data_IF_909267550210
#
_entry.id   IF_909267550210
#
_cell.length_a   1.000
_cell.length_b   1.000
_cell.length_c   1.000
_cell.angle_alpha   90.00
_cell.angle_beta   90.00
_cell.angle_gamma   90.00
#
_symmetry.space_group_name_H-M   'P 1'
#
loop_
_entity.id
_entity.type
_entity.pdbx_description
1 polymer ?
#
# COMPACT_ATOMS: atom_id res chain seq x y z
N UNK A 1 21.95 20.12 15.13
CA UNK A 1 20.17 19.19 16.11
C UNK A 1 19.94 20.35 16.82
N UNK A 2 18.79 21.21 16.60
CA UNK A 2 17.82 21.96 17.52
C UNK A 2 16.84 21.87 16.74
N UNK A 3 15.82 20.89 17.07
CA UNK A 3 14.45 21.02 16.90
C UNK A 3 13.58 21.13 17.93
N UNK A 4 13.07 22.62 17.49
CA UNK A 4 11.98 22.83 18.50
C UNK A 4 11.46 22.00 19.59
N UNK A 5 11.12 22.45 20.72
CA UNK A 5 10.76 21.02 21.96
C UNK A 5 9.31 21.71 21.90
N UNK A 6 8.75 20.25 21.22
CA UNK A 6 7.45 20.34 20.77
C UNK A 6 6.72 19.47 19.50
N UNK A 7 7.58 19.75 18.18
CA UNK A 7 7.25 19.42 17.58
C UNK A 7 6.49 17.56 17.69
N UNK A 8 5.20 17.42 17.36
CA UNK A 8 4.49 16.19 17.31
C UNK A 8 5.21 15.27 16.41
N UNK A 9 5.64 14.11 17.17
CA UNK A 9 6.36 12.66 16.12
C UNK A 9 5.15 12.31 15.31
N UNK A 10 5.32 12.85 14.39
CA UNK A 10 4.75 12.74 12.64
C UNK A 10 5.03 10.83 12.21
N UNK A 11 3.73 10.35 12.38
CA UNK A 11 4.01 9.04 11.92
C UNK A 11 4.12 9.18 10.67
N UNK A 12 5.15 8.51 9.91
CA UNK A 12 5.21 8.40 8.48
C UNK A 12 4.43 6.98 7.76
N UNK A 13 3.54 7.48 6.97
CA UNK A 13 3.01 6.84 5.76
C UNK A 13 4.27 5.83 5.34
N UNK A 14 4.16 4.60 4.69
CA UNK A 14 4.86 4.01 3.71
C UNK A 14 4.37 2.67 3.09
N UNK A 15 4.78 1.97 2.53
CA UNK A 15 5.24 0.71 2.02
C UNK A 15 5.93 -0.54 2.76
N UNK A 16 5.46 -1.51 3.38
CA UNK A 16 6.75 -2.34 3.86
C UNK A 16 6.37 -3.67 3.50
N UNK A 17 7.32 -4.25 2.44
CA UNK A 17 7.42 -5.51 1.87
C UNK A 17 7.61 -6.61 3.12
N UNK A 18 6.71 -7.80 2.77
CA UNK A 18 6.64 -9.09 3.74
C UNK A 18 7.14 -9.72 2.57
N UNK A 19 7.71 -10.85 3.04
CA UNK A 19 7.59 -12.56 2.69
C UNK A 19 6.48 -12.87 3.26
N UNK A 20 5.88 -13.48 1.84
CA UNK A 20 4.36 -13.66 2.22
C UNK A 20 4.65 -15.10 3.17
N UNK A 21 5.44 -15.75 3.36
CA UNK A 21 5.59 -17.35 3.81
C UNK A 21 5.93 -17.01 5.52
N UNK A 22 6.59 -16.47 5.99
CA UNK A 22 7.24 -15.44 7.20
C UNK A 22 6.95 -14.60 8.05
N UNK A 23 6.18 -13.90 7.03
CA UNK A 23 5.98 -12.40 7.37
C UNK A 23 7.12 -11.22 7.51
N UNK A 24 8.28 -11.88 7.54
CA UNK A 24 8.85 -10.86 7.83
C UNK A 24 9.44 -9.75 6.68
N UNK A 25 9.72 -8.45 7.75
CA UNK A 25 9.94 -7.43 6.72
C UNK A 25 11.44 -7.52 5.49
N UNK A 26 11.20 -7.65 4.56
CA UNK A 26 12.39 -7.70 3.23
C UNK A 26 12.47 -6.27 3.17
N UNK A 27 11.43 -5.64 3.15
CA UNK A 27 12.24 -4.29 2.74
C UNK A 27 10.66 -3.00 3.42
N UNK A 28 11.04 -1.55 3.94
CA UNK A 28 10.58 -0.84 4.24
C UNK A 28 10.90 0.44 3.48
N UNK A 29 9.89 1.42 2.93
CA UNK A 29 9.73 2.37 2.13
C UNK A 29 8.90 3.06 2.90
N UNK A 30 9.54 4.43 3.57
CA UNK A 30 8.68 5.43 4.13
C UNK A 30 8.55 6.34 3.33
N UNK A 31 7.44 7.18 3.24
CA UNK A 31 7.44 8.11 2.42
C UNK A 31 8.07 9.71 2.96
N UNK A 32 8.81 9.99 2.32
CA UNK A 32 9.68 11.35 2.82
C UNK A 32 7.92 12.20 2.98
N UNK A 33 7.60 12.55 2.43
CA UNK A 33 6.00 13.47 2.92
C UNK A 33 5.01 12.61 2.68
N UNK A 34 4.05 12.84 3.75
CA UNK A 34 2.56 12.04 4.12
C UNK A 34 1.90 12.39 2.31
N UNK A 35 1.11 12.28 2.14
CA UNK A 35 0.69 12.48 0.83
C UNK A 35 -0.80 13.12 1.29
N UNK A 36 -0.53 14.74 0.86
CA UNK A 36 -1.57 15.78 1.22
C UNK A 36 -3.12 14.82 0.98
N UNK A 37 -3.52 14.58 0.09
CA UNK A 37 -4.74 14.38 -0.34
C UNK A 37 -4.27 12.32 -0.42
N UNK A 38 -5.70 11.55 0.27
CA UNK A 38 -5.57 10.51 0.22
C UNK A 38 -7.07 10.19 -0.45
N UNK A 39 -7.39 9.45 -1.68
CA UNK A 39 -8.83 9.01 -2.12
C UNK A 39 -8.49 7.32 -2.00
N UNK A 40 -9.99 7.12 -0.95
CA UNK A 40 -10.83 5.86 -0.82
C UNK A 40 -11.87 5.53 -1.55
N UNK A 41 -11.64 4.52 -2.58
CA UNK A 41 -12.96 4.00 -2.75
C UNK A 41 -13.72 2.74 -2.64
N UNK A 42 -14.86 2.67 -2.32
CA UNK A 42 -15.14 0.77 -1.76
C UNK A 42 -16.55 0.90 -2.27
N UNK A 43 -16.18 0.34 -2.66
CA UNK A 43 -17.65 -1.02 -3.70
C UNK A 43 -18.04 -2.07 -3.09
N UNK A 44 -19.37 -2.00 -2.41
CA UNK A 44 -19.74 -3.52 -2.18
C UNK A 44 -19.89 -4.25 -3.26
N UNK A 45 -19.97 -5.86 -2.75
CA UNK A 45 -19.94 -7.37 -3.36
C UNK A 45 -21.20 -7.26 -3.40
N UNK A 46 -22.23 -7.03 -4.35
CA UNK A 46 -23.58 -7.59 -4.14
C UNK A 46 -23.88 -8.85 -4.85
N UNK A 47 -25.34 -9.54 -4.72
CA UNK A 47 -25.72 -10.79 -5.61
C UNK A 47 -26.52 -10.17 -6.78
N UNK A 48 -26.27 -10.84 -7.73
CA UNK A 48 -27.03 -10.28 -9.27
C UNK A 48 -26.90 -8.71 -10.18
N UNK A 49 -27.45 -8.65 -11.27
CA UNK A 49 -27.03 -7.43 -11.96
C UNK A 49 -28.22 -7.00 -12.32
N UNK A 50 -29.45 -7.86 -12.10
CA UNK A 50 -30.68 -7.76 -12.12
C UNK A 50 -31.48 -6.67 -11.38
N UNK A 51 -32.06 -5.87 -11.67
CA UNK A 51 -33.23 -5.23 -10.63
C UNK A 51 -34.26 -6.08 -10.46
N UNK A 52 -34.97 -6.34 -9.44
CA UNK A 52 -36.26 -7.07 -8.65
C UNK A 52 -36.46 -8.35 -7.69
N UNK A 53 -35.22 -8.65 -7.62
CA UNK A 53 -35.25 -10.04 -6.34
C UNK A 53 -34.51 -9.27 -5.28
N UNK A 54 -36.11 -9.73 -4.45
CA UNK A 54 -36.52 -8.77 -3.41
C UNK A 54 -35.40 -9.31 -2.18
N UNK A 55 -35.13 -10.72 -2.21
CA UNK A 55 -34.15 -11.15 -1.38
C UNK A 55 -32.88 -11.52 -1.42
N UNK A 56 -32.44 -10.78 -2.72
CA UNK A 56 -31.03 -10.45 -2.66
C UNK A 56 -30.86 -8.42 -2.26
N UNK A 57 -31.34 -7.77 -2.24
CA UNK A 57 -30.93 -6.69 -1.98
C UNK A 57 -29.94 -6.11 -0.99
N UNK A 58 -29.92 -7.22 -0.09
CA UNK A 58 -29.27 -6.22 0.73
C UNK A 58 -27.34 -7.77 1.29
N UNK A 59 -27.86 -8.63 0.53
CA UNK A 59 -27.09 -9.92 0.76
C UNK A 59 -25.56 -9.38 0.18
N UNK A 60 -24.55 -9.40 0.78
CA UNK A 60 -23.05 -9.59 -0.04
C UNK A 60 -22.51 -10.68 0.16
N UNK A 61 -21.65 -10.71 -0.58
CA UNK A 61 -21.42 -12.48 -1.01
C UNK A 61 -19.67 -12.17 -0.26
N UNK A 62 -19.20 -10.93 0.29
CA UNK A 62 -18.04 -10.76 0.84
C UNK A 62 -17.45 -9.67 0.87
N UNK A 63 -16.16 -9.24 1.72
CA UNK A 63 -15.89 -7.81 2.00
C UNK A 63 -16.10 -6.67 0.66
N UNK A 64 -15.73 -5.74 0.78
CA UNK A 64 -16.28 -4.45 -0.67
C UNK A 64 -14.49 -4.67 -1.28
N UNK A 65 -14.99 -4.70 -2.28
CA UNK A 65 -13.33 -4.14 -3.12
C UNK A 65 -12.90 -2.47 -2.84
N UNK A 66 -12.27 -2.56 -2.23
CA UNK A 66 -11.27 -1.05 -1.42
C UNK A 66 -10.11 -1.16 -2.21
N UNK A 67 -10.18 0.65 -2.80
CA UNK A 67 -8.94 0.97 -3.92
C UNK A 67 -8.80 2.79 -2.72
N UNK A 68 -7.47 2.70 -2.91
CA UNK A 68 -6.66 3.72 -2.72
C UNK A 68 -5.79 3.96 -3.82
N UNK A 69 -5.75 5.86 -3.95
CA UNK A 69 -5.16 6.69 -4.60
C UNK A 69 -4.73 7.62 -4.14
N UNK A 70 -3.51 7.62 -4.27
CA UNK A 70 -2.70 8.98 -3.59
C UNK A 70 -1.39 9.53 -4.44
N UNK A 71 -0.73 10.34 -4.03
CA UNK A 71 0.87 11.31 -4.70
C UNK A 71 1.62 11.15 -3.31
N UNK A 72 2.61 10.22 -3.59
CA UNK A 72 3.89 10.30 -2.42
C UNK A 72 5.03 11.37 -3.79
N UNK A 73 5.38 12.45 -2.31
CA UNK A 73 6.42 13.31 -3.23
C UNK A 73 7.80 13.17 -2.63
N UNK A 74 8.74 12.98 -3.34
CA UNK A 74 10.21 12.96 -3.34
C UNK A 74 10.87 13.89 -3.80
N UNK A 75 12.09 14.34 -2.63
CA UNK A 75 13.28 15.63 -3.31
C UNK A 75 14.20 15.28 -2.49
N UNK A 76 15.65 14.86 -3.21
CA UNK A 76 16.27 15.09 -2.81
C UNK A 76 17.28 16.37 -2.27
N UNK A 77 16.89 17.77 -2.47
CA UNK A 77 17.42 18.72 -2.02
C UNK A 77 18.37 18.68 -0.60
N UNK A 78 17.33 18.29 0.16
CA UNK A 78 17.76 18.51 1.74
C UNK A 78 19.10 17.86 1.63
N UNK A 79 18.87 16.87 0.97
CA UNK A 79 19.99 15.29 1.29
C UNK A 79 21.09 15.81 0.44
N UNK A 80 21.21 16.60 -0.75
CA UNK A 80 22.26 17.00 -1.57
C UNK A 80 23.31 18.34 -0.69
N UNK A 81 22.53 19.52 0.07
CA UNK A 81 23.33 19.81 0.93
C UNK A 81 23.82 19.68 1.92
N UNK A 82 23.89 18.34 2.01
CA UNK A 82 24.85 17.46 3.07
C UNK A 82 24.98 16.31 2.31
N UNK A 83 25.65 16.48 1.51
CA UNK A 83 26.56 14.69 0.75
C UNK A 83 27.36 13.94 1.48
N UNK A 84 28.26 14.35 2.37
CA UNK A 84 28.62 13.75 3.31
C UNK A 84 27.45 12.72 4.49
N UNK A 85 26.58 13.52 4.69
CA UNK A 85 25.27 12.62 5.61
C UNK A 85 25.08 11.72 4.70
N UNK A 86 24.60 12.13 3.86
CA UNK A 86 23.72 11.29 2.75
C UNK A 86 24.49 10.43 1.42
N UNK A 87 25.13 9.96 1.18
CA UNK A 87 26.73 9.60 -0.11
C UNK A 87 25.71 8.27 -0.34
N UNK A 88 24.37 8.00 -0.17
CA UNK A 88 23.40 7.40 -1.26
C UNK A 88 23.19 8.23 -2.51
N UNK A 89 22.19 9.46 -1.77
CA UNK A 89 21.23 10.45 -2.31
C UNK A 89 22.14 11.57 -3.25
N UNK A 90 23.53 12.01 -2.78
CA UNK A 90 24.63 12.68 -3.16
C UNK A 90 25.24 11.76 -4.58
N UNK A 91 25.24 10.51 -4.95
CA UNK A 91 25.83 9.64 -5.67
C UNK A 91 24.60 9.52 -7.02
N UNK A 92 23.24 9.39 -6.59
CA UNK A 92 22.47 8.44 -7.22
C UNK A 92 21.21 9.23 -7.53
N UNK A 93 20.82 10.25 -6.74
CA UNK A 93 19.79 11.14 -6.60
C UNK A 93 18.43 10.22 -5.91
N UNK A 94 17.23 10.59 -6.36
CA UNK A 94 16.03 9.22 -6.04
C UNK A 94 15.69 8.07 -6.57
N UNK A 95 17.04 8.18 -7.65
CA UNK A 95 17.16 6.63 -7.98
C UNK A 95 17.07 5.26 -7.03
N UNK A 96 17.51 5.20 -5.88
CA UNK A 96 17.31 4.28 -5.25
C UNK A 96 16.48 3.76 -4.45
N UNK A 97 15.26 5.16 -4.08
CA UNK A 97 13.96 5.38 -3.45
C UNK A 97 13.18 4.55 -4.23
N UNK A 98 12.73 4.92 -5.47
CA UNK A 98 12.24 4.84 -6.68
C UNK A 98 12.34 3.10 -7.34
N UNK A 99 13.70 2.64 -7.66
CA UNK A 99 14.09 1.12 -7.71
C UNK A 99 13.21 0.18 -6.76
N UNK A 100 13.52 0.91 -4.94
CA UNK A 100 13.22 0.12 -3.81
C UNK A 100 11.83 0.15 -3.77
N UNK A 101 10.55 1.71 -4.65
CA UNK A 101 9.53 1.40 -4.57
C UNK A 101 8.70 -0.03 -5.60
N UNK A 102 9.50 0.54 -7.28
CA UNK A 102 9.41 -0.42 -8.19
C UNK A 102 9.97 -2.44 -7.67
N UNK A 103 10.60 -2.28 -7.12
CA UNK A 103 10.78 -3.56 -6.74
C UNK A 103 9.69 -4.44 -5.50
N UNK A 104 8.84 -3.49 -5.76
CA UNK A 104 7.47 -4.25 -5.01
C UNK A 104 6.58 -4.83 -5.67
N UNK A 105 6.43 -4.36 -7.29
CA UNK A 105 6.02 -4.71 -8.77
C UNK A 105 6.44 -5.89 -9.21
N UNK A 106 8.04 -6.84 -9.32
CA UNK A 106 8.18 -7.30 -10.16
C UNK A 106 8.89 -8.82 -8.69
N UNK A 107 8.74 -9.57 -9.48
CA UNK A 107 9.55 -11.16 -8.69
C UNK A 107 11.28 -10.40 -8.82
N UNK A 108 11.94 -11.37 -7.77
CA UNK A 108 13.29 -10.98 -8.05
C UNK A 108 14.00 -11.57 -9.15
N UNK A 109 15.48 -10.99 -9.73
CA UNK A 109 16.10 -11.80 -10.25
C UNK A 109 16.55 -13.43 -9.81
N UNK A 110 16.45 -13.64 -9.19
CA UNK A 110 16.93 -15.09 -8.88
C UNK A 110 15.26 -15.48 -8.39
N UNK A 111 14.50 -15.40 -8.54
CA UNK A 111 12.98 -16.30 -8.71
C UNK A 111 12.30 -16.41 -10.13
N UNK A 112 12.87 -15.32 -10.70
CA UNK A 112 12.61 -15.68 -12.10
C UNK A 112 14.09 -16.50 -13.26
N UNK A 113 15.20 -16.30 -12.53
CA UNK A 113 15.88 -17.69 -12.77
C UNK A 113 16.10 -19.40 -12.35
N UNK A 114 15.20 -19.09 -11.07
CA UNK A 114 14.62 -20.74 -10.73
C UNK A 114 13.58 -21.13 -11.52
N UNK A 115 12.16 -20.36 -11.92
CA UNK A 115 11.60 -20.56 -12.74
C UNK A 115 11.95 -20.99 -14.14
N UNK A 116 12.61 -20.44 -14.54
CA UNK A 116 13.65 -20.52 -16.12
C UNK A 116 14.16 -21.70 -16.48
N UNK A 117 15.04 -22.65 -15.05
CA UNK A 117 15.65 -23.41 -14.73
C UNK A 117 14.29 -24.73 -14.71
N UNK A 118 13.25 -24.46 -14.13
CA UNK A 118 12.85 -25.64 -13.67
C UNK A 118 11.80 -25.89 -14.59
N UNK A 119 11.20 -24.66 -15.56
CA UNK A 119 10.66 -24.69 -17.11
C UNK A 119 11.79 -26.11 -18.19
N UNK A 120 13.30 -25.13 -18.21
CA UNK A 120 13.90 -25.52 -19.03
C UNK A 120 14.85 -27.22 -18.53
N UNK A 121 13.83 -27.64 -17.18
CA UNK A 121 14.34 -29.31 -16.69
C UNK A 121 12.81 -30.15 -17.24
N UNK A 122 11.96 -29.08 -18.43
CA UNK A 122 10.43 -29.97 -18.37
C UNK A 122 9.05 -30.32 -17.49
N UNK A 123 9.23 -29.48 -16.24
CA UNK A 123 8.62 -29.86 -15.21
C UNK A 123 7.14 -28.80 -15.59
N UNK A 124 5.64 -29.76 -15.55
CA UNK A 124 4.64 -29.41 -16.34
C UNK A 124 3.88 -27.90 -15.72
N UNK A 125 4.08 -28.14 -14.23
CA UNK A 125 3.48 -26.99 -13.35
C UNK A 125 4.75 -26.32 -12.86
N UNK A 126 5.14 -25.04 -13.35
CA UNK A 126 5.44 -24.23 -12.48
C UNK A 126 4.40 -23.15 -11.88
N UNK A 127 4.48 -23.41 -10.47
CA UNK A 127 4.19 -22.16 -9.80
C UNK A 127 4.24 -20.62 -10.21
N UNK A 128 3.33 -19.83 -10.32
CA UNK A 128 3.85 -18.57 -10.30
C UNK A 128 4.67 -17.98 -9.06
N UNK A 129 5.97 -17.16 -9.12
CA UNK A 129 6.32 -16.14 -8.01
C UNK A 129 5.25 -15.82 -7.64
N UNK A 130 5.52 -16.07 -6.07
CA UNK A 130 4.96 -15.30 -5.20
C UNK A 130 5.28 -14.04 -4.91
N UNK A 131 5.36 -12.54 -5.82
CA UNK A 131 5.53 -11.66 -5.24
C UNK A 131 5.65 -11.22 -3.54
N UNK A 132 6.48 -9.96 -2.92
CA UNK A 132 6.56 -10.18 -1.78
C UNK A 132 4.92 -9.41 -1.28
N UNK A 133 4.38 -9.37 -0.14
CA UNK A 133 2.99 -9.18 0.31
C UNK A 133 3.31 -7.59 1.21
N UNK A 134 2.43 -6.56 -0.32
CA UNK A 134 2.84 -5.43 0.08
C UNK A 134 1.91 -4.77 1.16
N UNK A 135 2.61 -4.57 2.20
CA UNK A 135 1.80 -3.65 2.89
C UNK A 135 1.27 -2.19 3.16
N UNK A 136 0.87 -1.83 3.01
CA UNK A 136 0.21 0.45 3.34
C UNK A 136 -0.05 0.40 4.19
N UNK A 137 0.70 1.26 4.82
CA UNK A 137 1.32 2.06 6.26
C UNK A 137 0.59 2.86 6.21
N UNK A 138 -0.10 3.31 6.81
CA UNK A 138 -1.03 5.03 6.96
C UNK A 138 -1.39 5.27 8.26
N UNK A 139 -0.17 5.01 9.06
CA UNK A 139 -0.17 5.62 10.37
C UNK A 139 -0.93 3.99 11.47
N UNK A 140 -0.84 4.06 12.26
CA UNK A 140 -0.97 3.13 13.80
C UNK A 140 -2.32 2.69 13.65
N UNK A 141 -3.78 2.90 12.65
CA UNK A 141 -5.05 2.80 12.74
C UNK A 141 -5.30 2.07 11.40
N UNK A 142 -4.12 2.20 10.91
CA UNK A 142 -4.85 1.87 9.09
C UNK A 142 -3.29 0.93 8.47
N UNK A 143 -3.06 -0.51 8.57
CA UNK A 143 -2.23 -1.30 8.42
C UNK A 143 -2.74 -2.30 7.48
N UNK A 144 -2.61 -2.18 6.13
CA UNK A 144 -3.60 -3.19 4.75
C UNK A 144 -2.68 -3.41 4.22
N UNK A 145 -2.90 -5.09 3.73
CA UNK A 145 -2.31 -5.63 2.77
C UNK A 145 -3.01 -5.08 1.48
N UNK A 146 -2.09 -5.00 0.60
CA UNK A 146 -2.46 -4.44 -0.66
C UNK A 146 -2.22 -4.83 -2.52
N UNK A 147 -2.26 -4.73 -2.90
CA UNK A 147 -1.54 -4.84 -4.50
C UNK A 147 -1.72 -3.59 -5.52
N UNK A 148 -0.48 -3.22 -5.29
CA UNK A 148 -0.01 -2.29 -6.31
C UNK A 148 -0.64 -2.31 -8.11
N UNK A 149 -1.74 -1.54 -7.89
CA UNK A 149 -2.57 -1.28 -9.81
C UNK A 149 -2.27 -0.63 -10.75
N UNK A 150 -1.33 0.52 -9.84
CA UNK A 150 -1.28 1.67 -11.07
C UNK A 150 -0.06 2.40 -9.89
N UNK A 151 1.30 2.37 -10.64
CA UNK A 151 2.39 3.04 -10.67
C UNK A 151 2.99 3.79 -11.34
N UNK A 152 2.92 5.30 -11.22
CA UNK A 152 3.43 6.29 -12.08
C UNK A 152 4.46 7.09 -11.54
N UNK A 153 5.64 7.12 -11.98
CA UNK A 153 6.85 8.05 -11.80
C UNK A 153 6.93 9.34 -12.56
N UNK A 154 6.75 10.00 -12.11
CA UNK A 154 7.24 11.40 -12.90
C UNK A 154 8.55 11.95 -12.15
N UNK A 155 9.45 11.81 -12.74
CA UNK A 155 10.53 12.11 -12.45
C UNK A 155 11.20 14.16 -12.87
N UNK A 156 11.40 14.60 -12.10
CA UNK A 156 11.52 16.27 -12.48
C UNK A 156 13.11 16.34 -11.82
N UNK A 157 13.75 17.37 -12.42
CA UNK A 157 14.88 18.33 -11.61
C UNK A 157 15.91 17.36 -11.70
N UNK A 158 16.90 17.21 -12.27
CA UNK A 158 18.50 16.41 -12.20
C UNK A 158 19.47 17.18 -12.08
N UNK A 159 19.93 16.14 -11.31
CA UNK A 159 21.92 16.37 -11.24
C UNK A 159 22.80 16.50 -12.67
N UNK A 160 24.43 16.76 -12.23
CA UNK A 160 24.79 16.78 -13.79
C UNK A 160 24.89 15.43 -14.01
N UNK A 161 24.76 14.51 -13.52
CA UNK A 161 24.81 12.75 -14.06
C UNK A 161 23.32 12.52 -14.23
N UNK A 162 22.94 13.53 -14.72
CA UNK A 162 20.74 12.78 -14.93
C UNK A 162 20.54 12.00 -13.73
N UNK A 163 20.55 12.06 -12.94
CA UNK A 163 20.39 11.42 -11.49
C UNK A 163 18.77 12.30 -10.99
N UNK A 164 17.68 11.56 -10.67
CA UNK A 164 16.22 12.35 -10.50
C UNK A 164 16.46 13.16 -9.03
N UNK A 165 16.38 14.36 -8.62
CA UNK A 165 16.45 14.98 -7.82
C UNK A 165 15.24 15.23 -7.18
N UNK A 166 13.97 15.50 -7.75
CA UNK A 166 12.73 15.16 -7.50
C UNK A 166 11.79 14.53 -8.19
N UNK A 167 10.93 13.61 -7.16
CA UNK A 167 9.99 12.49 -8.41
C UNK A 167 8.91 12.67 -7.67
N UNK A 168 7.63 12.32 -8.27
CA UNK A 168 5.91 12.74 -7.73
C UNK A 168 5.61 11.12 -8.40
N UNK A 169 5.11 10.46 -7.28
CA UNK A 169 4.91 8.86 -7.70
C UNK A 169 3.43 8.72 -7.51
N UNK A 170 2.69 8.76 -8.36
CA UNK A 170 1.22 8.02 -8.08
C UNK A 170 0.98 6.30 -7.82
N UNK A 171 0.05 6.71 -6.84
CA UNK A 171 0.20 4.86 -6.55
C UNK A 171 -1.66 4.91 -6.08
N UNK A 172 -1.91 3.63 -7.27
CA UNK A 172 -2.81 3.37 -6.92
C UNK A 172 -3.18 1.72 -6.51
N UNK A 173 -3.31 1.45 -5.18
CA UNK A 173 -3.58 0.48 -4.78
C UNK A 173 -5.00 -0.38 -4.08
N UNK A 174 -4.97 -1.52 -4.17
CA UNK A 174 -6.32 -2.49 -4.27
C UNK A 174 -6.16 -3.08 -2.67
N UNK A 175 -6.78 -3.04 -1.84
CA UNK A 175 -6.75 -3.66 -0.60
C UNK A 175 -7.12 -5.43 -0.83
N UNK A 176 -5.87 -6.28 -0.23
CA UNK A 176 -6.44 -7.50 -0.82
C UNK A 176 -7.05 -8.09 0.87
N UNK A 177 -8.39 -8.89 0.32
CA UNK A 177 -8.93 -9.43 1.73
C UNK A 177 -8.66 -10.92 1.50
N UNK A 178 -9.59 -11.34 2.65
CA UNK A 178 -9.83 -12.53 3.34
C UNK A 178 -10.19 -13.89 1.58
N UNK A 179 -10.99 -12.89 0.80
CA UNK A 179 -11.27 -13.73 -0.41
C UNK A 179 -10.25 -13.76 -1.55
N UNK A 180 -9.39 -13.02 -1.27
CA UNK A 180 -8.21 -13.04 -2.22
C UNK A 180 -7.16 -14.00 -1.81
N UNK A 181 -6.48 -13.88 -0.38
CA UNK A 181 -5.77 -14.32 0.21
C UNK A 181 -5.89 -15.93 0.91
N UNK A 182 -7.58 -15.50 1.59
CA UNK A 182 -7.35 -16.73 2.65
C UNK A 182 -7.52 -16.53 3.88
N UNK A 183 -8.22 -17.29 4.76
CA UNK A 183 -7.78 -16.91 6.61
C UNK A 183 -6.62 -17.56 6.73
N UNK A 184 -5.93 -18.81 6.32
CA UNK A 184 -4.88 -18.90 6.18
C UNK A 184 -3.38 -18.02 6.59
N UNK A 185 -3.56 -17.41 5.22
CA UNK A 185 -2.32 -16.68 4.68
C UNK A 185 -2.41 -15.15 5.60
N UNK A 186 -0.96 -14.63 5.60
CA UNK A 186 -0.89 -13.49 6.96
C UNK A 186 -1.51 -12.37 6.31
N UNK A 187 -1.52 -12.09 4.87
CA UNK A 187 -2.29 -10.77 4.46
C UNK A 187 -3.79 -11.08 4.60
N UNK A 188 -4.44 -12.08 4.45
CA UNK A 188 -5.61 -12.46 5.20
C UNK A 188 -5.97 -11.99 6.57
N UNK A 189 -4.94 -12.35 7.55
CA UNK A 189 -5.19 -12.24 8.79
C UNK A 189 -4.60 -10.65 8.47
N UNK A 190 -3.71 -9.68 8.30
CA UNK A 190 -3.47 -8.25 8.44
C UNK A 190 -5.01 -7.84 7.79
N UNK A 191 -5.53 -8.12 7.04
CA UNK A 191 -6.93 -8.11 6.51
C UNK A 191 -7.82 -7.63 7.83
N UNK A 192 -8.02 -8.92 8.09
CA UNK A 192 -8.99 -8.96 9.51
C UNK A 192 -8.78 -8.20 10.41
N UNK A 193 -7.58 -7.42 10.44
CA UNK A 193 -6.77 -7.10 11.83
C UNK A 193 -7.42 -5.56 11.61
N UNK A 194 -7.27 -4.99 10.49
CA UNK A 194 -7.92 -3.83 9.64
C UNK A 194 -9.04 -3.58 9.84
N UNK A 195 -9.84 -4.36 9.51
CA UNK A 195 -11.47 -4.57 9.64
C UNK A 195 -12.05 -4.77 10.98
N UNK A 196 -11.08 -5.46 11.92
CA UNK A 196 -11.21 -4.65 13.13
C UNK A 196 -11.43 -3.44 13.80
N UNK A 197 -10.39 -2.84 13.37
CA UNK A 197 -10.03 -1.86 13.60
C UNK A 197 -10.93 -0.72 12.90
N UNK A 198 -11.69 -0.79 12.08
CA UNK A 198 -12.29 -0.39 11.56
C UNK A 198 -13.83 0.04 12.22
N UNK A 199 -14.45 -1.82 12.53
CA UNK A 199 -15.47 -2.04 13.35
C UNK A 199 -15.69 -1.20 14.63
N UNK A 200 -14.28 -0.85 15.66
CA UNK A 200 -14.25 -0.38 16.71
C UNK A 200 -13.93 1.15 16.88
N UNK A 201 -13.60 1.45 16.00
CA UNK A 201 -13.89 3.08 14.86
C UNK A 201 -14.91 3.43 14.52
N UNK A 202 -15.80 2.03 14.21
CA UNK A 202 -17.37 2.62 13.86
C UNK A 202 -18.07 2.91 15.20
N UNK A 203 -18.01 2.35 16.25
CA UNK A 203 -18.57 1.80 17.49
C UNK A 203 -18.23 3.29 18.64
N UNK A 204 -17.38 4.28 18.00
CA UNK A 204 -16.86 5.45 18.22
C UNK A 204 -18.23 6.53 17.48
N UNK A 205 -19.34 6.17 17.14
CA UNK A 205 -20.40 7.16 16.50
C UNK A 205 -21.56 6.56 16.89
N UNK A 206 -21.56 6.82 18.18
CA UNK A 206 -22.60 6.54 19.22
C UNK A 206 -24.01 7.76 18.07
N UNK A 207 -25.16 7.19 17.04
CA UNK A 207 -25.71 8.48 16.63
C UNK A 207 -27.46 7.80 16.35
N UNK A 208 -28.31 8.71 17.10
CA UNK A 208 -29.77 8.26 16.97
C UNK A 208 -30.47 8.72 15.54
N UNK A 209 -31.40 7.84 15.48
CA UNK A 209 -32.59 8.66 14.32
C UNK A 209 -32.85 10.31 14.75
N UNK A 210 -33.01 10.65 15.63
CA UNK A 210 -33.07 11.44 16.40
C UNK A 210 -31.91 12.92 16.07
N UNK A 211 -31.25 12.39 15.74
CA UNK A 211 -29.70 13.03 14.74
C UNK A 211 -29.98 13.53 13.66
N UNK A 212 -30.43 12.73 12.80
CA UNK A 212 -31.26 13.16 11.61
C UNK A 212 -32.71 14.01 11.51
N UNK A 213 -33.06 14.69 13.05
CA UNK A 213 -34.01 15.69 13.40
C UNK A 213 -35.39 15.10 13.24
N UNK A 214 -35.30 13.49 12.85
CA UNK A 214 -36.55 12.88 13.17
C UNK A 214 -37.57 12.72 14.75
N UNK A 215 -38.44 13.13 15.04
CA UNK A 215 -39.65 13.09 16.16
C UNK A 215 -38.51 11.18 17.12
N UNK A 216 -38.40 11.13 18.05
CA UNK A 216 -38.62 9.90 18.55
C UNK A 216 -39.74 9.01 18.11
N UNK A 217 -39.46 7.72 17.55
CA UNK A 217 -40.31 7.18 17.22
C UNK A 217 -41.01 6.57 18.46
#
# INVERSE_FOLDING_TARGET
MTGFPGVPRVVRGGFVLLDPDTGRPVRTVAFQFNPDSLTRTVQPQGIGPEPGDRLEAQRLKGPPHETYRFDAEFDATEQLDAPDAHPVEARNGLFPVLAALESALHPGVAQLLAEDRMAALGMIEVAPVEAPLTVLVLGRSRVLPVRITEFTVAEEAFDPDLNPIRAKVSVGARVLTVDDLGFRHKGGLLYLQHQQARERFAGLVPRTPSDLGLPSL
#
